data_IF_852527225822
#
_entry.id   IF_852527225822
#
_cell.length_a   1.000
_cell.length_b   1.000
_cell.length_c   1.000
_cell.angle_alpha   90.00
_cell.angle_beta   90.00
_cell.angle_gamma   90.00
#
_symmetry.space_group_name_H-M   'P 1'
#
loop_
_entity.id
_entity.type
_entity.pdbx_description
1 polymer ?
#
# COMPACT_ATOMS: atom_id res chain seq x y z
N UNK A 1 -5.06 17.52 -3.45
CA UNK A 1 -5.80 16.00 -4.04
C UNK A 1 -4.97 14.66 -3.52
N UNK A 2 -5.81 13.82 -3.27
CA UNK A 2 -5.50 12.44 -2.65
C UNK A 2 -4.93 11.36 -3.92
N UNK A 3 -3.99 10.28 -3.97
CA UNK A 3 -3.67 9.72 -5.23
C UNK A 3 -3.15 8.33 -4.42
N UNK A 4 -3.22 7.44 -5.35
CA UNK A 4 -2.43 5.61 -4.38
C UNK A 4 -0.91 5.80 -4.20
N UNK A 5 -1.08 5.16 -3.38
CA UNK A 5 0.77 5.43 -2.79
C UNK A 5 1.61 5.29 -3.77
N UNK A 6 1.00 3.81 -4.61
CA UNK A 6 1.92 3.20 -5.54
C UNK A 6 1.13 1.03 -5.32
N UNK A 7 2.46 0.87 -5.26
CA UNK A 7 2.44 -0.63 -5.47
C UNK A 7 2.62 -0.83 -3.74
N UNK A 8 2.06 -2.12 -3.13
CA UNK A 8 2.60 -2.47 -1.76
C UNK A 8 2.61 -3.78 -1.70
N UNK A 9 3.81 -3.76 -1.16
CA UNK A 9 4.32 -5.86 -0.72
C UNK A 9 3.38 -5.96 0.54
N UNK A 10 2.54 -7.04 0.13
CA UNK A 10 1.93 -7.84 1.55
C UNK A 10 2.32 -9.01 2.25
N UNK A 11 2.76 -8.89 3.22
CA UNK A 11 2.87 -10.67 3.54
C UNK A 11 1.89 -10.90 5.08
N UNK A 12 1.09 -12.10 4.24
CA UNK A 12 0.29 -12.15 4.71
C UNK A 12 0.26 -13.78 5.31
N UNK A 13 -0.16 -13.81 6.50
CA UNK A 13 -0.10 -15.46 7.32
C UNK A 13 -1.37 -15.97 7.63
N UNK A 14 -2.32 -15.54 7.27
CA UNK A 14 -3.38 -16.48 6.82
C UNK A 14 -4.22 -15.67 5.47
N UNK A 15 -5.51 -16.44 5.24
CA UNK A 15 -6.70 -15.94 4.17
C UNK A 15 -7.15 -14.75 5.04
N UNK A 16 -7.13 -14.76 6.14
CA UNK A 16 -8.15 -13.55 6.24
C UNK A 16 -7.30 -12.64 6.49
N UNK A 17 -6.26 -12.48 7.02
CA UNK A 17 -5.06 -11.68 6.45
C UNK A 17 -5.14 -11.03 4.81
N UNK A 18 -4.56 -11.71 3.88
CA UNK A 18 -4.68 -11.97 2.47
C UNK A 18 -5.81 -10.96 2.36
N UNK A 19 -7.18 -11.51 2.68
CA UNK A 19 -8.01 -10.62 1.73
C UNK A 19 -8.25 -9.36 2.63
N UNK A 20 -7.25 -8.99 3.82
CA UNK A 20 -7.86 -7.99 4.36
C UNK A 20 -6.25 -7.19 3.76
N UNK A 21 -5.34 -7.44 3.74
CA UNK A 21 -4.49 -6.20 2.91
C UNK A 21 -4.75 -6.21 1.10
N UNK A 22 -5.49 -6.99 0.86
CA UNK A 22 -6.10 -7.06 -0.61
C UNK A 22 -7.22 -6.07 -0.39
N UNK A 23 -8.50 -6.18 0.23
CA UNK A 23 -9.17 -5.31 0.34
C UNK A 23 -8.59 -3.58 0.56
N UNK A 24 -7.84 -3.15 1.64
CA UNK A 24 -7.09 -2.15 1.71
C UNK A 24 -6.05 -1.48 0.63
N UNK A 25 -5.46 -2.52 0.31
CA UNK A 25 -4.87 -2.40 -1.34
C UNK A 25 -5.59 -1.44 -2.59
N UNK A 26 -6.50 -2.38 -2.98
CA UNK A 26 -7.39 -2.23 -3.77
C UNK A 26 -8.61 -0.96 -3.51
N UNK A 27 -9.27 -0.52 -2.38
CA UNK A 27 -9.90 0.20 -1.80
C UNK A 27 -8.78 1.66 -2.17
N UNK A 28 -7.90 1.81 -2.18
CA UNK A 28 -6.71 2.41 -1.74
C UNK A 28 -6.29 2.90 -3.52
N UNK A 29 -6.68 2.06 -4.58
CA UNK A 29 -6.35 1.96 -5.75
C UNK A 29 -4.68 1.60 -6.00
N UNK A 30 -4.13 1.00 -5.00
CA UNK A 30 -2.55 0.17 -5.29
C UNK A 30 -2.26 -1.20 -5.70
N UNK A 31 -1.75 -1.45 -6.75
CA UNK A 31 -1.24 -2.75 -6.75
C UNK A 31 -0.63 -3.18 -5.43
N UNK A 32 -0.80 -4.51 -5.08
CA UNK A 32 -0.82 -5.32 -4.34
C UNK A 32 0.31 -6.98 -4.40
N UNK A 33 1.97 -6.59 -4.44
CA UNK A 33 2.37 -7.57 -4.58
C UNK A 33 2.36 -8.72 -3.19
N UNK A 34 2.19 -9.66 -3.79
CA UNK A 34 2.26 -10.36 -2.37
C UNK A 34 3.56 -11.22 -2.35
N UNK A 35 4.11 -11.93 -1.11
CA UNK A 35 4.85 -12.47 -0.81
C UNK A 35 4.47 -14.09 -0.77
N UNK A 36 5.00 -14.97 -1.37
CA UNK A 36 4.79 -16.42 -1.70
C UNK A 36 4.41 -17.29 -0.63
N UNK A 37 3.26 -16.98 0.11
CA UNK A 37 2.46 -18.34 0.54
C UNK A 37 1.31 -18.31 0.30
N UNK A 38 0.64 -19.62 1.06
CA UNK A 38 -0.17 -20.59 0.75
C UNK A 38 -1.34 -19.44 0.86
N UNK A 39 -1.64 -18.92 1.86
CA UNK A 39 -2.34 -17.76 2.05
C UNK A 39 -2.87 -16.97 0.82
N UNK A 40 -1.37 -16.33 0.23
CA UNK A 40 -1.77 -15.39 -1.01
C UNK A 40 -2.03 -16.26 -1.97
N UNK A 41 -1.28 -17.44 -2.40
CA UNK A 41 -1.84 -18.13 -3.90
C UNK A 41 -3.59 -18.84 -3.64
N UNK A 42 -3.95 -18.63 -2.70
CA UNK A 42 -5.41 -19.11 -2.18
C UNK A 42 -6.54 -18.08 -2.80
N UNK A 43 -6.16 -16.50 -2.06
CA UNK A 43 -6.28 -15.15 -2.41
C UNK A 43 -6.21 -15.60 -3.94
N UNK A 44 -5.58 -15.19 -4.54
CA UNK A 44 -4.92 -14.95 -5.70
C UNK A 44 -5.66 -15.47 -6.59
N UNK A 45 -5.82 -16.55 -6.58
CA UNK A 45 -6.58 -17.67 -7.44
C UNK A 45 -8.08 -17.82 -7.42
N UNK A 46 -8.66 -17.04 -6.40
CA UNK A 46 -9.95 -16.46 -5.84
C UNK A 46 -10.48 -15.23 -6.48
N UNK A 47 -9.48 -14.50 -7.29
CA UNK A 47 -9.48 -12.89 -7.75
C UNK A 47 -10.27 -13.06 -9.24
N UNK A 48 -11.02 -12.41 -9.68
CA UNK A 48 -11.30 -12.11 -11.16
C UNK A 48 -10.37 -11.89 -12.04
N UNK A 49 -10.45 -12.06 -13.51
CA UNK A 49 -9.32 -11.45 -14.31
C UNK A 49 -9.09 -10.03 -14.55
N UNK A 50 -9.61 -8.89 -14.20
CA UNK A 50 -9.53 -7.64 -13.42
C UNK A 50 -8.86 -7.59 -12.54
N UNK A 51 -8.56 -8.11 -11.44
CA UNK A 51 -8.42 -8.38 -10.34
C UNK A 51 -7.17 -8.68 -10.05
N UNK A 52 -6.73 -9.93 -11.59
CA UNK A 52 -5.16 -10.61 -11.18
C UNK A 52 -4.64 -9.34 -11.86
N UNK A 53 -4.78 -8.75 -12.47
CA UNK A 53 -3.85 -7.58 -12.68
C UNK A 53 -3.04 -6.37 -12.25
N UNK A 54 -3.87 -6.57 -10.86
CA UNK A 54 -3.53 -5.94 -9.99
C UNK A 54 -3.44 -6.38 -8.19
N UNK A 55 -2.65 -7.80 -8.83
CA UNK A 55 -2.38 -8.03 -7.37
C UNK A 55 -1.49 -9.14 -8.31
N UNK A 56 -0.27 -9.76 -7.50
CA UNK A 56 0.37 -11.21 -7.66
C UNK A 56 1.81 -11.09 -7.34
N UNK A 57 2.28 -12.69 -7.27
CA UNK A 57 3.19 -12.83 -6.43
C UNK A 57 4.27 -12.56 -6.29
N UNK A 58 5.10 -11.03 -5.98
CA UNK A 58 6.79 -11.14 -5.46
C UNK A 58 7.61 -12.49 -4.73
N UNK A 59 8.34 -12.44 -6.00
CA UNK A 59 9.32 -13.64 -5.56
C UNK A 59 10.09 -12.92 -4.26
N UNK A 60 10.55 -13.94 -3.29
CA UNK A 60 11.67 -13.60 -2.59
C UNK A 60 12.93 -12.71 -2.64
N UNK A 61 13.73 -13.03 -3.40
CA UNK A 61 14.83 -12.52 -4.18
C UNK A 61 14.48 -10.95 -4.82
N UNK A 62 13.25 -11.07 -5.42
CA UNK A 62 12.59 -9.59 -5.81
C UNK A 62 12.47 -8.56 -5.18
N UNK A 63 12.68 -8.79 -3.27
CA UNK A 63 11.68 -7.73 -2.43
C UNK A 63 12.00 -6.93 -1.85
N UNK A 64 13.89 -7.34 -2.60
CA UNK A 64 14.69 -6.09 -1.72
C UNK A 64 14.87 -4.89 -3.09
N UNK A 65 14.45 -5.13 -3.96
CA UNK A 65 14.82 -4.53 -5.06
C UNK A 65 13.54 -4.00 -6.28
N UNK A 66 12.33 -4.76 -5.73
CA UNK A 66 11.38 -4.46 -6.62
C UNK A 66 10.52 -3.03 -5.93
N UNK A 67 10.13 -1.77 -6.58
CA UNK A 67 9.89 -0.73 -6.56
C UNK A 67 8.08 -1.07 -5.62
N UNK A 68 7.80 -0.81 -4.54
CA UNK A 68 7.25 -1.05 -4.09
C UNK A 68 7.05 0.34 -2.62
N UNK A 69 5.89 0.96 -2.49
CA UNK A 69 6.24 1.74 -1.62
C UNK A 69 5.15 2.25 -0.31
N UNK A 70 4.96 0.92 -0.08
CA UNK A 70 4.49 0.84 1.58
C UNK A 70 4.12 -0.73 1.81
N UNK A 71 4.34 -0.90 3.20
CA UNK A 71 4.36 -2.99 3.70
C UNK A 71 3.07 -2.81 4.63
N UNK A 72 2.19 -3.98 4.05
CA UNK A 72 1.27 -4.14 5.25
C UNK A 72 1.76 -5.88 5.39
N UNK A 73 1.68 -6.17 7.11
CA UNK A 73 1.96 -7.29 7.44
C UNK A 73 1.19 -7.68 8.74
N UNK A 74 1.05 -9.03 8.59
CA UNK A 74 0.44 -10.03 9.22
C UNK A 74 1.50 -11.11 9.98
N UNK A 75 1.52 -10.95 11.10
CA UNK A 75 2.53 -11.80 11.72
C UNK A 75 2.45 -11.57 13.44
N UNK A 76 3.57 -12.03 13.92
CA UNK A 76 3.96 -11.80 15.35
C UNK A 76 5.05 -10.64 15.31
N UNK A 77 5.66 -10.33 16.86
CA UNK A 77 6.62 -9.22 16.81
C UNK A 77 8.26 -9.48 16.01
N UNK A 78 8.24 -11.03 16.50
CA UNK A 78 9.91 -11.29 15.79
C UNK A 78 9.78 -11.11 14.23
N UNK A 79 8.83 -11.94 13.27
CA UNK A 79 8.58 -12.09 12.24
C UNK A 79 8.27 -10.18 11.64
N UNK A 80 7.79 -9.33 12.60
CA UNK A 80 7.67 -7.90 11.93
C UNK A 80 9.04 -6.99 12.41
N UNK A 81 9.51 -7.68 13.46
CA UNK A 81 10.83 -6.89 13.87
C UNK A 81 12.22 -7.82 12.55
N UNK A 82 12.12 -9.04 12.26
CA UNK A 82 13.19 -9.62 10.75
C UNK A 82 12.55 -8.94 9.75
N UNK A 83 11.25 -8.48 9.15
CA UNK A 83 10.90 -7.60 7.76
C UNK A 83 11.32 -6.26 8.07
N UNK A 84 10.79 -5.65 9.39
CA UNK A 84 11.61 -4.39 9.51
C UNK A 84 12.89 -4.33 9.15
N UNK A 85 13.78 -5.42 9.87
CA UNK A 85 15.51 -5.20 9.68
C UNK A 85 15.87 -5.11 8.29
N UNK A 86 15.25 -6.06 7.38
CA UNK A 86 14.67 -6.45 5.80
C UNK A 86 14.82 -5.06 4.92
N UNK A 87 13.21 -4.81 5.06
CA UNK A 87 13.26 -3.33 4.25
C UNK A 87 14.26 -1.99 4.45
N UNK A 88 14.31 -2.12 6.37
CA UNK A 88 15.28 -0.59 6.57
C UNK A 88 16.94 -1.27 5.59
N UNK A 89 17.11 -2.21 4.92
CA UNK A 89 18.20 -2.39 4.46
C UNK A 89 18.26 -1.98 2.98
N UNK A 90 16.73 -1.98 2.28
CA UNK A 90 16.49 -1.46 1.07
C UNK A 90 16.83 -0.10 0.54
N UNK A 91 17.70 -0.26 -0.71
CA UNK A 91 17.89 1.39 -1.23
C UNK A 91 16.38 1.98 -1.41
N UNK A 92 16.87 3.21 -1.50
CA UNK A 92 15.78 4.41 -1.78
C UNK A 92 14.67 5.12 -0.34
N UNK A 93 13.48 4.87 -1.19
CA UNK A 93 12.70 5.59 0.29
C UNK A 93 12.77 4.79 1.44
N UNK A 94 12.36 5.08 2.35
CA UNK A 94 12.00 4.82 3.57
C UNK A 94 10.45 4.11 3.88
N UNK A 95 9.86 3.10 4.11
CA UNK A 95 8.69 2.67 3.79
C UNK A 95 8.35 2.31 5.22
N UNK A 96 6.69 2.62 5.08
CA UNK A 96 5.93 2.37 6.19
C UNK A 96 5.85 0.69 5.88
N UNK A 97 5.32 0.39 7.23
CA UNK A 97 5.46 -1.10 7.41
C UNK A 97 4.10 -1.17 8.64
N UNK A 98 3.17 -1.40 8.15
CA UNK A 98 1.68 -1.49 8.45
C UNK A 98 1.51 -3.04 9.35
N UNK A 99 2.19 -3.14 11.02
CA UNK A 99 1.93 -4.93 10.97
C UNK A 99 0.02 -4.86 12.10
N UNK A 100 -0.44 -6.00 11.70
CA UNK A 100 -1.37 -6.72 12.85
C UNK A 100 -1.37 -7.72 12.80
N UNK A 101 -1.47 -8.96 14.04
CA UNK A 101 -1.25 -9.97 14.58
C UNK A 101 -2.57 -10.57 13.92
N UNK A 102 -2.22 -12.21 13.80
CA UNK A 102 -3.74 -12.79 13.24
C UNK A 102 -4.94 -12.79 14.12
N UNK A 103 -4.69 -12.93 15.55
CA UNK A 103 -5.64 -12.47 16.09
C UNK A 103 -6.30 -11.54 16.30
N UNK A 104 -5.78 -9.88 15.98
CA UNK A 104 -6.56 -8.52 15.81
C UNK A 104 -7.03 -8.54 14.14
N UNK A 105 -6.46 -9.30 13.27
CA UNK A 105 -7.83 -9.48 12.51
C UNK A 105 -8.83 -10.38 12.26
N UNK A 106 -8.63 -11.27 13.17
CA UNK A 106 -9.33 -12.57 13.20
C UNK A 106 -10.48 -11.28 14.18
N UNK A 107 -10.36 -10.50 15.59
CA UNK A 107 -11.37 -9.79 15.98
C UNK A 107 -11.99 -8.62 15.23
N UNK A 108 -11.43 -8.18 14.09
CA UNK A 108 -12.13 -7.50 13.15
C UNK A 108 -11.40 -5.88 13.10
N UNK A 109 -10.11 -6.44 13.50
CA UNK A 109 -8.98 -4.67 13.31
C UNK A 109 -8.66 -5.10 11.33
N UNK A 110 -8.42 -3.52 11.38
CA UNK A 110 -8.04 -3.49 10.14
C UNK A 110 -7.11 -2.72 9.45
N UNK A 111 -6.61 -2.61 8.33
CA UNK A 111 -5.13 -1.59 7.64
C UNK A 111 -6.02 -0.19 7.60
N UNK A 112 -5.68 1.02 8.14
CA UNK A 112 -5.80 1.98 7.97
C UNK A 112 -5.40 2.44 6.32
N UNK A 113 -6.25 2.71 5.48
CA UNK A 113 -6.50 3.01 4.36
C UNK A 113 -5.81 4.17 4.11
N UNK A 114 -5.34 5.81 5.05
CA UNK A 114 -5.25 7.24 4.88
C UNK A 114 -3.56 6.69 4.65
N UNK A 115 -3.07 5.93 5.15
CA UNK A 115 -1.50 5.27 5.02
C UNK A 115 -1.33 4.64 3.82
N UNK A 116 -1.94 4.32 2.85
CA UNK A 116 -1.69 3.58 1.19
C UNK A 116 -2.12 4.52 0.16
N UNK A 117 -2.36 6.27 0.77
CA UNK A 117 -2.41 7.10 0.00
C UNK A 117 -1.35 8.39 0.04
N UNK A 118 -1.21 9.12 -1.06
CA UNK A 118 -0.17 10.33 -0.92
C UNK A 118 -0.94 11.54 -0.93
N UNK A 119 -0.65 12.46 -0.71
CA UNK A 119 -0.88 14.11 -0.52
C UNK A 119 -0.61 14.78 -1.43
N UNK A 120 -0.90 15.65 -2.39
CA UNK A 120 -0.31 15.97 -3.91
C UNK A 120 -1.15 17.96 -3.52
N UNK A 121 -0.59 18.43 -3.07
CA UNK A 121 -0.71 19.85 -2.67
C UNK A 121 -0.18 20.71 -4.84
N UNK A 122 -1.38 21.31 -4.70
CA UNK A 122 -0.98 21.78 -6.09
C UNK A 122 -1.18 23.54 -5.99
N UNK A 123 -0.36 24.49 -6.00
CA UNK A 123 -0.34 25.76 -5.51
C UNK A 123 -0.15 26.97 -7.32
N UNK A 124 -1.68 27.66 -7.78
CA UNK A 124 -0.96 28.08 -8.87
C UNK A 124 -1.55 29.47 -8.84
N UNK A 125 0.00 30.26 -9.26
CA UNK A 125 0.07 31.52 -9.05
C UNK A 125 -0.90 31.98 -10.44
N UNK A 126 -2.28 32.69 -10.00
CA UNK A 126 -3.35 32.90 -10.72
C UNK A 126 -3.47 34.39 -11.57
N UNK A 127 -2.57 35.07 -10.70
CA UNK A 127 -1.76 36.50 -10.86
C UNK A 127 -0.50 36.40 -12.01
N UNK A 128 0.08 35.05 -12.40
CA UNK A 128 1.62 35.31 -13.01
C UNK A 128 1.26 36.14 -14.63
N UNK A 129 0.19 36.20 -14.67
CA UNK A 129 -0.13 36.86 -16.33
C UNK A 129 0.01 38.51 -15.94
N UNK A 130 0.16 38.86 -14.96
CA UNK A 130 0.08 40.10 -14.64
C UNK A 130 -1.15 40.89 -14.34
N UNK A 131 -2.22 40.64 -14.07
CA UNK A 131 -3.12 40.55 -13.15
C UNK A 131 -4.44 39.81 -12.13
N UNK A 132 -4.78 40.15 -11.58
CA UNK A 132 -5.62 39.13 -10.75
C UNK A 132 -7.29 39.20 -11.46
N UNK A 133 -7.49 38.34 -12.64
CA UNK A 133 -8.92 38.26 -13.29
C UNK A 133 -10.07 38.56 -11.91
N UNK A 134 -10.41 37.72 -10.76
CA UNK A 134 -11.18 37.98 -9.82
C UNK A 134 -11.16 38.90 -8.65
N UNK A 135 -9.98 40.00 -8.75
CA UNK A 135 -9.63 41.05 -8.28
C UNK A 135 -10.40 42.36 -9.32
N UNK A 136 -11.02 42.28 -10.33
CA UNK A 136 -11.52 42.74 -11.85
C UNK A 136 -12.44 42.85 -11.69
N UNK A 137 -13.18 41.63 -11.26
CA UNK A 137 -14.86 42.03 -11.02
C UNK A 137 -15.39 42.30 -9.65
N UNK A 138 -14.32 42.78 -8.48
CA UNK A 138 -14.92 43.88 -6.69
C UNK A 138 -15.15 45.15 -7.70
N UNK A 139 -16.51 45.44 -7.29
CA UNK A 139 -16.55 46.75 -7.01
C UNK A 139 -17.37 47.86 -6.16
#
# INVERSE_FOLDING_TARGET
MVEPRGAVYCVAATEAGARAQWSVARLTGNHAWFADTPAAQALLASLDADQQDQAGILADDEVDQADYQAVLFEGDGDALQALNQRIAQRPGAILSVHGLTSDAIAAGAGYVPERLLTERSISVNTAAAGGNASLMTIG
#
